data_IF_944392006219
#
_entry.id   IF_944392006219
#
_cell.length_a   1.000
_cell.length_b   1.000
_cell.length_c   1.000
_cell.angle_alpha   90.00
_cell.angle_beta   90.00
_cell.angle_gamma   90.00
#
_symmetry.space_group_name_H-M   'P 1'
#
loop_
_entity.id
_entity.type
_entity.pdbx_description
1 polymer ?
#
# COMPACT_ATOMS: atom_id res chain seq x y z
N UNK A 1 16.01 -0.57 13.70
CA UNK A 1 14.88 -1.40 13.27
C UNK A 1 14.98 -1.98 11.85
N UNK A 2 14.19 -3.23 11.82
CA UNK A 2 14.23 -3.90 10.73
C UNK A 2 13.30 -3.22 9.46
N UNK A 3 13.50 -3.01 8.44
CA UNK A 3 12.59 -2.72 7.45
C UNK A 3 11.01 -2.89 7.40
N UNK A 4 11.15 -4.33 7.46
CA UNK A 4 10.13 -4.95 6.81
C UNK A 4 8.80 -4.03 8.22
N UNK A 5 8.94 -3.28 8.94
CA UNK A 5 8.06 -3.11 10.42
C UNK A 5 7.04 -2.22 9.95
N UNK A 6 7.45 -1.76 8.51
CA UNK A 6 6.70 -0.25 8.19
C UNK A 6 5.62 -0.74 6.73
N UNK A 7 6.05 -1.88 6.42
CA UNK A 7 5.41 -2.43 5.18
C UNK A 7 4.64 -3.28 5.61
N UNK A 8 3.63 -3.13 6.68
CA UNK A 8 2.61 -4.46 7.01
C UNK A 8 1.67 -4.38 6.41
N UNK A 9 0.48 -5.57 6.91
CA UNK A 9 -0.38 -6.09 5.80
C UNK A 9 -1.96 -5.97 6.93
N UNK A 10 -2.87 -5.35 6.22
CA UNK A 10 -4.26 -5.20 6.76
C UNK A 10 -5.15 -6.00 6.34
N UNK A 11 -5.59 -7.29 6.44
CA UNK A 11 -6.75 -7.89 5.43
C UNK A 11 -7.59 -7.83 6.04
N UNK A 12 -8.91 -7.65 5.06
CA UNK A 12 -10.46 -7.94 5.49
C UNK A 12 -10.99 -8.90 4.42
N UNK A 13 -11.84 -9.51 5.41
CA UNK A 13 -12.49 -10.93 4.71
C UNK A 13 -13.63 -10.28 3.91
N UNK A 14 -13.97 -11.23 3.20
CA UNK A 14 -15.28 -11.18 2.28
C UNK A 14 -16.48 -10.50 3.22
N UNK A 15 -17.12 -9.55 2.37
CA UNK A 15 -17.95 -8.85 3.08
C UNK A 15 -19.49 -9.57 2.96
N UNK A 16 -20.15 -9.32 3.81
CA UNK A 16 -21.83 -9.62 3.64
C UNK A 16 -22.25 -8.30 2.54
N UNK A 17 -22.18 -7.23 2.74
CA UNK A 17 -22.49 -6.31 2.15
C UNK A 17 -22.09 -5.70 1.35
N UNK A 18 -21.88 -5.77 -0.14
CA UNK A 18 -21.09 -5.25 -1.11
C UNK A 18 -20.77 -3.68 -1.63
N UNK A 19 -21.83 -3.05 -0.69
CA UNK A 19 -21.75 -1.64 -1.32
C UNK A 19 -21.51 -0.76 -0.50
N UNK A 20 -20.61 -1.31 0.88
CA UNK A 20 -20.20 -0.13 2.06
C UNK A 20 -18.75 -0.45 2.25
N UNK A 21 -17.98 0.37 1.39
CA UNK A 21 -16.59 0.45 1.80
C UNK A 21 -16.08 1.18 2.70
N UNK A 22 -16.39 0.98 3.94
CA UNK A 22 -15.49 1.95 4.62
C UNK A 22 -15.82 3.48 4.75
N UNK A 23 -17.13 3.73 4.93
CA UNK A 23 -16.96 5.08 5.32
C UNK A 23 -17.33 5.61 3.57
N UNK A 24 -17.21 5.04 2.46
CA UNK A 24 -17.91 5.39 0.75
C UNK A 24 -18.08 4.20 0.11
N UNK A 25 -19.27 4.56 -0.48
CA UNK A 25 -19.84 4.06 -1.71
C UNK A 25 -19.21 3.48 -3.13
N UNK A 26 -18.44 4.28 -2.70
CA UNK A 26 -17.69 4.47 -4.37
C UNK A 26 -16.05 4.01 -4.57
N UNK A 27 -15.28 3.95 -3.07
CA UNK A 27 -13.73 3.64 -3.29
C UNK A 27 -13.37 2.88 -1.95
N UNK A 28 -12.24 2.37 -2.17
CA UNK A 28 -11.80 1.93 -0.49
C UNK A 28 -11.03 3.74 -0.16
N UNK A 29 -11.06 3.50 1.27
CA UNK A 29 -10.21 4.71 2.27
C UNK A 29 -9.37 4.18 2.88
N UNK A 30 -8.05 4.66 2.80
CA UNK A 30 -7.07 4.41 3.46
C UNK A 30 -6.66 5.63 4.91
N UNK A 31 -6.54 5.76 5.87
CA UNK A 31 -6.08 6.63 6.90
C UNK A 31 -4.72 6.44 7.56
N UNK A 32 -3.79 7.65 7.32
CA UNK A 32 -2.50 7.71 7.95
C UNK A 32 -2.76 7.79 9.59
N UNK A 33 -1.85 6.45 10.12
CA UNK A 33 -2.19 6.83 11.45
C UNK A 33 -0.58 6.78 12.14
N UNK A 34 -0.15 7.50 13.25
CA UNK A 34 1.09 7.92 13.92
C UNK A 34 0.93 6.73 15.34
N UNK A 35 0.76 5.65 15.63
CA UNK A 35 0.59 5.29 16.80
C UNK A 35 2.25 4.50 17.43
N UNK A 36 2.75 3.01 16.98
CA UNK A 36 4.29 2.99 16.96
C UNK A 36 5.27 3.11 16.11
N UNK A 37 4.80 3.74 15.55
CA UNK A 37 5.46 3.89 14.10
C UNK A 37 4.22 4.59 12.81
N UNK A 38 4.90 4.64 11.06
CA UNK A 38 3.80 5.08 10.74
C UNK A 38 3.20 3.94 9.83
N UNK A 39 1.63 4.44 9.66
CA UNK A 39 0.83 2.76 8.62
C UNK A 39 -0.48 3.58 8.55
N UNK A 40 -0.65 2.81 7.59
CA UNK A 40 -2.01 2.70 6.69
C UNK A 40 -3.48 2.20 7.24
N UNK A 41 -4.41 2.31 7.94
CA UNK A 41 -5.48 1.56 8.39
C UNK A 41 -6.48 1.45 7.21
N UNK A 42 -7.46 1.17 7.05
CA UNK A 42 -8.77 1.75 5.65
C UNK A 42 -9.54 2.97 7.06
N UNK A 43 -9.32 3.49 6.65
CA UNK A 43 -10.37 5.05 6.89
C UNK A 43 -11.68 4.75 6.64
N UNK A 44 -12.65 5.65 7.11
CA UNK A 44 -14.31 5.35 7.34
C UNK A 44 -14.40 7.02 7.33
N UNK A 45 -14.05 7.43 6.71
CA UNK A 45 -14.21 9.39 5.94
C UNK A 45 -13.28 9.65 5.11
N UNK A 46 -14.64 9.99 4.02
CA UNK A 46 -14.25 10.63 2.75
C UNK A 46 -12.37 11.40 2.95
N UNK A 47 -11.22 11.08 2.05
CA UNK A 47 -10.51 11.69 2.38
C UNK A 47 -10.42 12.32 0.71
N UNK A 48 -8.68 12.64 -0.02
CA UNK A 48 -8.69 13.28 -1.23
C UNK A 48 -7.97 12.20 -2.14
N UNK A 49 -7.90 12.00 -3.33
CA UNK A 49 -7.51 11.35 -4.16
C UNK A 49 -6.46 11.51 -4.91
N UNK A 50 -5.73 10.83 -5.21
CA UNK A 50 -4.02 11.27 -5.88
C UNK A 50 -3.66 10.91 -7.11
N UNK A 51 -3.29 11.93 -7.90
CA UNK A 51 -2.82 11.36 -9.39
C UNK A 51 -1.96 9.92 -9.13
N UNK A 52 -2.94 9.20 -10.16
CA UNK A 52 -2.94 7.89 -10.14
C UNK A 52 -1.07 7.40 -11.83
N UNK A 53 -0.41 7.22 -11.38
CA UNK A 53 0.76 6.69 -11.96
C UNK A 53 0.65 4.82 -11.93
N UNK A 54 0.63 3.95 -13.49
CA UNK A 54 0.95 2.39 -13.05
C UNK A 54 2.39 2.54 -13.42
N UNK A 55 2.76 1.39 -12.77
CA UNK A 55 3.79 1.08 -13.05
C UNK A 55 4.59 1.25 -14.28
N UNK A 56 3.98 0.14 -15.40
CA UNK A 56 4.34 0.33 -17.11
C UNK A 56 4.10 2.16 -17.26
N UNK A 57 3.59 2.88 -17.08
CA UNK A 57 3.71 3.77 -17.20
C UNK A 57 4.62 4.53 -16.98
N UNK A 58 5.16 4.08 -16.44
CA UNK A 58 6.84 4.97 -15.56
C UNK A 58 7.74 5.22 -16.70
N UNK A 59 8.68 5.90 -16.85
CA UNK A 59 9.89 5.81 -17.53
C UNK A 59 11.32 4.44 -17.36
N UNK A 60 11.63 4.29 -18.09
CA UNK A 60 12.81 3.00 -17.46
C UNK A 60 13.53 3.63 -16.14
N UNK A 61 14.04 4.87 -16.20
CA UNK A 61 14.85 5.65 -15.41
C UNK A 61 14.03 5.90 -13.96
N UNK A 62 12.70 6.22 -13.95
CA UNK A 62 12.15 6.42 -12.88
C UNK A 62 11.58 4.58 -12.15
N UNK A 63 11.46 3.42 -12.93
CA UNK A 63 11.41 2.11 -12.09
C UNK A 63 12.91 1.92 -12.05
N UNK A 64 13.80 1.97 -12.86
CA UNK A 64 15.07 1.86 -12.05
C UNK A 64 15.27 2.56 -10.71
N UNK A 65 14.68 3.75 -10.24
CA UNK A 65 15.19 4.33 -9.23
C UNK A 65 14.44 3.61 -8.09
N UNK A 66 13.44 3.15 -8.72
CA UNK A 66 12.48 2.16 -7.51
C UNK A 66 12.68 1.29 -7.18
N UNK A 67 13.76 0.59 -7.98
CA UNK A 67 14.05 -0.59 -7.78
C UNK A 67 14.97 -0.73 -6.88
N UNK A 68 16.37 0.12 -7.08
CA UNK A 68 17.09 0.86 -6.62
C UNK A 68 16.88 0.73 -4.36
N UNK A 69 16.51 -0.54 -4.23
CA UNK A 69 16.82 -0.05 -2.43
C UNK A 69 17.68 0.54 -1.78
N UNK A 70 18.88 1.13 -1.99
CA UNK A 70 19.71 1.90 -1.22
C UNK A 70 18.60 3.48 -1.63
N UNK A 71 18.27 3.86 -2.17
CA UNK A 71 17.58 5.28 -2.54
C UNK A 71 15.93 5.60 -1.34
N UNK A 72 16.34 4.53 -0.48
CA UNK A 72 15.26 4.16 0.21
C UNK A 72 15.06 4.09 2.08
N UNK A 73 16.38 4.12 2.02
CA UNK A 73 17.35 3.75 3.91
C UNK A 73 16.19 2.60 3.96
N UNK A 74 15.79 2.71 5.61
CA UNK A 74 15.31 1.70 5.76
C UNK A 74 13.72 1.38 5.59
N UNK A 75 13.01 2.14 4.42
CA UNK A 75 11.80 1.84 3.57
C UNK A 75 11.94 0.79 2.74
N UNK A 76 11.07 0.45 2.77
CA UNK A 76 11.31 -0.61 0.86
C UNK A 76 10.12 -0.31 0.29
N UNK A 77 10.13 -0.12 -1.21
CA UNK A 77 8.89 0.05 -2.22
C UNK A 77 8.45 -1.35 -2.70
N UNK A 78 7.46 -1.83 -2.42
CA UNK A 78 6.43 -2.77 -1.83
C UNK A 78 6.00 -3.22 -2.97
N UNK A 79 5.99 -2.49 -4.49
CA UNK A 79 5.81 -2.68 -5.75
C UNK A 79 6.89 -2.39 -6.93
N UNK A 80 7.99 -2.93 -6.23
CA UNK A 80 9.27 -2.99 -7.46
C UNK A 80 9.12 -4.08 -7.80
N UNK A 81 10.01 -4.85 -8.85
CA UNK A 81 10.32 -6.05 -9.31
C UNK A 81 10.83 -6.98 -8.13
N UNK A 82 11.36 -6.80 -7.36
CA UNK A 82 11.91 -7.90 -6.14
C UNK A 82 10.68 -7.97 -4.77
N UNK A 83 10.12 -7.06 -4.48
CA UNK A 83 8.95 -7.19 -3.74
C UNK A 83 7.60 -7.49 -4.04
N UNK A 84 7.20 -6.84 -5.31
CA UNK A 84 6.06 -7.35 -5.86
C UNK A 84 4.97 -8.55 -5.65
N UNK A 85 5.54 -9.49 -5.81
CA UNK A 85 5.43 -11.17 -5.94
C UNK A 85 5.32 -11.55 -4.09
N UNK A 86 6.25 -11.15 -3.40
CA UNK A 86 6.42 -11.18 -1.83
C UNK A 86 4.89 -10.61 -1.09
N UNK A 87 4.65 -9.24 -1.71
CA UNK A 87 4.05 -8.38 -1.06
C UNK A 87 2.60 -8.98 -1.67
N UNK A 88 2.44 -9.37 -2.56
CA UNK A 88 0.89 -10.19 -3.03
C UNK A 88 0.86 -11.47 -2.05
N UNK A 89 1.55 -12.49 -2.04
CA UNK A 89 1.77 -13.51 -1.31
C UNK A 89 1.21 -13.01 0.66
N UNK A 90 2.47 -12.18 0.69
CA UNK A 90 1.71 -11.74 2.35
C UNK A 90 0.42 -11.07 2.42
N UNK A 91 0.06 -10.66 1.54
CA UNK A 91 -1.14 -9.46 1.34
C UNK A 91 -2.77 -10.31 1.37
N UNK A 92 -2.29 -11.66 0.85
CA UNK A 92 -3.46 -12.78 0.33
C UNK A 92 -4.63 -12.98 1.99
N UNK A 93 -5.95 -12.23 1.65
CA UNK A 93 -6.55 -12.80 3.02
C UNK A 93 -7.23 -14.31 2.79
N UNK A 94 -7.21 -14.93 3.63
CA UNK A 94 -7.25 -16.03 3.65
C UNK A 94 -8.56 -16.26 3.65
#
# INVERSE_FOLDING_TARGET
MWPSYFAGYKSMGTRYDRTYIYGSNTSLRFEYKVLFGTCLFFGYVDGEYQDLVMWEQLTDAARGALNDNDNFGEAEVPFNEDNYEKHLENAWPL
#
